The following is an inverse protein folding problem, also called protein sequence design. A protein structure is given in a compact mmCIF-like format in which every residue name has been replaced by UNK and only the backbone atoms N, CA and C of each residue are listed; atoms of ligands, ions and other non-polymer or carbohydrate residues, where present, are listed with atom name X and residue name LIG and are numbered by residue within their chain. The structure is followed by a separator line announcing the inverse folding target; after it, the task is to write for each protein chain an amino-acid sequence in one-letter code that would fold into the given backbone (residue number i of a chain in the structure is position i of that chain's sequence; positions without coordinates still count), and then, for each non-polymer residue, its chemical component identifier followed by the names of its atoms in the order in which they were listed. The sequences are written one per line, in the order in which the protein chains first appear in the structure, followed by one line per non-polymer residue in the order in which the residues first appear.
data_IF_706284552134
#
_entry.id   IF_706284552134
#
_cell.length_a   1.000
_cell.length_b   1.000
_cell.length_c   1.000
_cell.angle_alpha   90.00
_cell.angle_beta   90.00
_cell.angle_gamma   90.00
#
_symmetry.space_group_name_H-M   'P 1'
#
loop_
_entity.id
_entity.type
_entity.pdbx_description
1 polymer ?
#
# COMPACT_ATOMS: atom_id res chain seq x y z
N UNK A 1 -2.77 -1.86 15.40
CA UNK A 1 -2.48 -2.50 14.17
C UNK A 1 -3.56 -1.61 13.36
N UNK A 2 -2.71 -1.00 12.15
CA UNK A 2 -3.83 -0.74 11.31
C UNK A 2 -3.22 -1.25 10.06
N UNK A 3 -4.66 -1.43 9.00
CA UNK A 3 -4.66 -1.44 7.76
C UNK A 3 -4.84 -0.29 6.86
N UNK A 4 -4.12 -0.36 5.67
CA UNK A 4 -4.42 0.30 4.48
C UNK A 4 -4.64 -0.59 3.17
N UNK A 5 -5.56 0.01 2.44
CA UNK A 5 -5.68 -0.67 0.99
C UNK A 5 -5.44 0.51 -0.24
N UNK A 6 -4.29 0.60 -1.16
CA UNK A 6 -4.52 1.54 -2.11
C UNK A 6 -4.28 0.25 -3.29
N UNK A 7 -5.33 1.31 -4.47
CA UNK A 7 -5.30 1.16 -5.39
C UNK A 7 -4.84 1.67 -6.61
N UNK A 8 -4.90 1.50 -7.50
CA UNK A 8 -4.45 1.91 -8.87
C UNK A 8 -4.72 1.04 -9.85
N UNK A 9 -5.24 1.81 -11.52
CA UNK A 9 -5.20 1.09 -12.45
C UNK A 9 -4.32 0.30 -13.48
N UNK A 10 -2.89 1.69 -12.88
CA UNK A 10 -1.42 1.10 -13.57
C UNK A 10 -1.05 0.66 -12.16
N UNK A 11 0.36 0.08 -12.48
CA UNK A 11 1.60 -0.29 -11.35
C UNK A 11 2.05 0.91 -11.11
N UNK A 12 2.30 1.69 -12.28
CA UNK A 12 3.34 3.20 -11.78
C UNK A 12 2.56 4.13 -10.92
N UNK A 13 0.93 4.26 -11.06
CA UNK A 13 0.38 4.59 -10.56
C UNK A 13 0.09 3.81 -9.12
N UNK A 14 -0.13 2.58 -8.82
CA UNK A 14 0.31 1.93 -7.47
C UNK A 14 1.42 2.44 -6.80
N UNK A 15 2.74 2.23 -7.36
CA UNK A 15 3.97 2.53 -7.03
C UNK A 15 3.87 4.14 -6.49
N UNK A 16 3.43 5.03 -7.17
CA UNK A 16 3.78 6.17 -6.19
C UNK A 16 2.91 6.48 -5.21
N UNK A 17 1.24 5.88 -5.09
CA UNK A 17 0.81 6.40 -4.08
C UNK A 17 1.14 5.23 -3.18
N UNK A 18 1.40 3.70 -2.81
CA UNK A 18 2.39 3.72 -2.13
C UNK A 18 3.71 4.06 -1.54
N UNK A 19 4.51 4.27 -2.84
CA UNK A 19 5.59 5.42 -1.77
C UNK A 19 5.10 6.72 -1.41
N UNK A 20 4.12 7.59 -1.47
CA UNK A 20 3.58 8.45 -0.43
C UNK A 20 2.83 7.84 0.49
N UNK A 21 2.23 6.94 0.21
CA UNK A 21 2.25 6.47 2.35
C UNK A 21 3.32 6.56 2.84
N UNK A 22 4.05 5.67 2.65
CA UNK A 22 5.28 5.47 3.27
C UNK A 22 6.02 6.99 3.82
N UNK A 23 6.41 7.58 2.62
CA UNK A 23 6.68 9.00 2.95
C UNK A 23 5.88 9.80 3.81
N UNK A 24 4.88 9.80 3.84
CA UNK A 24 3.47 10.50 4.99
C UNK A 24 3.55 9.72 6.25
N UNK A 25 4.12 8.46 6.51
CA UNK A 25 4.47 7.43 7.89
C UNK A 25 5.66 7.10 7.63
N UNK A 26 6.40 7.59 8.25
CA UNK A 26 8.01 7.12 8.36
C UNK A 26 7.97 6.38 9.60
N UNK A 27 7.20 6.20 10.79
CA UNK A 27 7.45 5.92 11.59
C UNK A 27 5.92 4.60 11.73
N UNK A 28 6.26 3.93 10.85
CA UNK A 28 5.11 2.45 11.03
C UNK A 28 6.32 1.32 10.31
N UNK A 29 6.03 0.28 11.22
CA UNK A 29 6.99 -1.14 10.64
C UNK A 29 5.92 -1.87 9.94
N UNK A 30 6.01 -2.00 8.70
CA UNK A 30 5.36 -3.21 7.85
C UNK A 30 4.75 -4.65 8.65
N UNK A 31 4.34 -4.92 8.42
CA UNK A 31 3.59 -6.47 8.97
C UNK A 31 3.22 -7.15 7.91
N UNK A 32 2.54 -6.96 6.97
CA UNK A 32 2.09 -7.61 5.90
C UNK A 32 1.66 -6.92 4.83
N UNK A 33 2.23 -7.42 3.54
CA UNK A 33 2.26 -6.70 2.17
C UNK A 33 1.26 -7.44 1.18
N UNK A 34 0.38 -7.36 1.08
CA UNK A 34 -0.49 -8.06 -0.20
C UNK A 34 -0.90 -7.68 -1.52
N UNK A 35 -0.21 -7.94 -2.47
CA UNK A 35 -0.28 -7.65 -3.80
C UNK A 35 -1.26 -8.17 -4.47
N UNK A 36 -2.42 -7.77 -5.18
CA UNK A 36 -3.33 -8.39 -5.96
C UNK A 36 -3.49 -7.80 -7.33
N UNK A 37 -3.76 -8.14 -8.15
CA UNK A 37 -4.35 -7.81 -9.38
C UNK A 37 -5.65 -8.34 -10.37
N UNK A 38 -6.41 -7.58 -10.04
CA UNK A 38 -8.00 -7.87 -10.90
C UNK A 38 -8.05 -7.21 -11.94
N UNK A 39 -9.05 -7.55 -12.83
CA UNK A 39 -9.98 -7.13 -14.41
C UNK A 39 -9.98 -5.64 -13.79
N UNK A 40 -10.24 -4.69 -13.29
CA UNK A 40 -10.04 -3.59 -13.82
C UNK A 40 -9.22 -3.17 -12.60
N UNK A 41 -8.06 -3.65 -12.26
CA UNK A 41 -6.68 -2.96 -11.75
C UNK A 41 -5.93 -3.75 -11.00
N UNK A 42 -5.08 -2.78 -10.21
CA UNK A 42 -3.99 -3.40 -9.50
C UNK A 42 -4.43 -2.90 -7.56
N UNK A 43 -4.30 -3.70 -6.88
CA UNK A 43 -3.99 -3.17 -5.51
C UNK A 43 -3.01 -3.56 -4.36
N UNK A 44 -2.90 -3.20 -3.47
CA UNK A 44 -1.94 -3.60 -2.45
C UNK A 44 -2.39 -3.17 -1.07
N UNK A 45 -2.90 -4.57 0.04
CA UNK A 45 -3.20 -4.35 1.59
C UNK A 45 -1.99 -4.06 2.20
N UNK A 46 -2.04 -3.39 3.23
CA UNK A 46 -0.79 -2.96 3.60
C UNK A 46 -1.20 -2.75 5.40
N UNK A 47 -0.69 -3.91 6.28
CA UNK A 47 -1.23 -4.00 7.61
C UNK A 47 0.63 -3.49 8.26
N UNK A 48 0.12 -2.93 8.93
CA UNK A 48 1.39 -1.72 9.52
C UNK A 48 0.84 -1.65 11.22
N UNK A 49 2.24 -1.24 12.39
CA UNK A 49 2.25 -0.90 13.26
C UNK A 49 2.54 0.38 12.91
N UNK A 50 2.66 1.70 14.21
CA UNK A 50 3.18 2.48 14.46
C UNK A 50 4.37 2.14 15.55
N UNK A 51 5.72 2.90 15.14
CA UNK A 51 6.75 2.20 16.27
C UNK A 51 7.37 3.88 16.96
#
# INVERSE_FOLDING_TARGET
MKFVNITSMTEGGLNKKVNRFLEQNPNIEVLKFDYQMGYGGLGVGILYRVV
#
